data_IF_769169298296
#
_entry.id   IF_769169298296
#
_cell.length_a   1.000
_cell.length_b   1.000
_cell.length_c   1.000
_cell.angle_alpha   90.00
_cell.angle_beta   90.00
_cell.angle_gamma   90.00
#
_symmetry.space_group_name_H-M   'P 1'
#
loop_
_entity.id
_entity.type
_entity.pdbx_description
1 polymer ?
#
# COMPACT_ATOMS: atom_id res chain seq x y z
N UNK A 1 -19.36 68.08 -2.97
CA UNK A 1 -20.15 66.67 -2.68
C UNK A 1 -18.94 66.18 -2.09
N UNK A 2 -18.95 65.52 -0.63
CA UNK A 2 -18.34 64.86 -0.20
C UNK A 2 -18.76 63.55 0.18
N UNK A 3 -18.36 62.20 -0.45
CA UNK A 3 -18.07 60.61 -0.20
C UNK A 3 -17.02 59.98 -0.07
N UNK A 4 -16.45 60.02 1.13
CA UNK A 4 -15.42 59.07 0.87
C UNK A 4 -16.01 57.84 2.18
N UNK A 5 -16.39 57.04 1.52
CA UNK A 5 -17.11 55.23 2.60
C UNK A 5 -15.21 54.90 2.22
N UNK A 6 -14.40 54.16 2.73
CA UNK A 6 -14.97 53.01 4.05
C UNK A 6 -14.04 52.03 4.53
N UNK A 7 -14.23 51.79 5.77
CA UNK A 7 -13.65 50.05 6.17
C UNK A 7 -12.52 50.07 6.64
N UNK A 8 -12.38 50.21 7.49
CA UNK A 8 -10.99 48.65 8.38
C UNK A 8 -10.95 47.81 8.14
N UNK A 9 -9.57 47.49 8.37
CA UNK A 9 -9.23 46.13 7.81
C UNK A 9 -8.67 45.84 9.21
N UNK A 10 -8.96 44.45 9.82
CA UNK A 10 -8.01 43.73 11.12
C UNK A 10 -6.69 42.90 10.66
N UNK A 11 -5.67 43.11 11.82
CA UNK A 11 -4.40 42.76 12.32
C UNK A 11 -4.65 41.16 12.11
N UNK A 12 -3.71 40.95 11.32
CA UNK A 12 -3.52 39.26 10.89
C UNK A 12 -2.77 38.84 12.56
N UNK A 13 -2.51 37.76 12.83
CA UNK A 13 -1.04 37.19 14.09
C UNK A 13 -0.72 36.86 13.66
N UNK A 14 0.91 37.08 13.76
CA UNK A 14 1.87 36.38 13.81
C UNK A 14 1.94 34.89 14.27
N UNK A 15 1.94 33.85 13.35
CA UNK A 15 2.75 32.57 13.71
C UNK A 15 4.05 32.06 14.08
N UNK A 16 4.22 31.86 15.14
CA UNK A 16 5.68 31.76 15.51
C UNK A 16 5.53 30.09 15.29
N UNK A 17 7.17 29.62 14.42
CA UNK A 17 7.90 28.99 13.91
C UNK A 17 8.13 28.15 15.07
N UNK A 18 7.55 26.76 14.66
CA UNK A 18 7.87 25.77 15.56
C UNK A 18 9.10 24.87 14.51
N UNK A 19 10.24 24.93 14.68
CA UNK A 19 10.99 24.03 14.08
C UNK A 19 11.12 22.57 15.01
N UNK A 20 11.03 21.66 14.69
CA UNK A 20 12.08 20.29 15.07
C UNK A 20 11.80 19.24 14.23
N UNK A 21 12.49 18.71 13.93
CA UNK A 21 12.76 17.05 13.59
C UNK A 21 12.77 16.55 12.00
N UNK A 22 13.46 16.56 11.44
CA UNK A 22 13.86 16.04 9.99
C UNK A 22 13.62 14.44 10.32
N UNK A 23 12.35 14.50 9.65
CA UNK A 23 11.81 13.03 9.26
C UNK A 23 13.14 12.68 8.13
N UNK A 24 13.50 11.55 7.95
CA UNK A 24 14.46 11.23 6.87
C UNK A 24 13.29 11.69 5.71
N UNK A 25 13.44 12.62 4.56
CA UNK A 25 12.85 12.95 3.75
C UNK A 25 12.65 11.48 2.69
N UNK A 26 11.79 10.60 2.37
CA UNK A 26 10.82 9.22 1.97
C UNK A 26 11.25 9.97 0.23
N UNK A 27 12.19 9.81 -0.83
CA UNK A 27 12.13 9.70 -1.67
C UNK A 27 10.67 10.90 -2.26
N UNK A 28 10.81 11.75 -3.21
CA UNK A 28 9.91 12.70 -3.25
C UNK A 28 9.14 12.03 -4.44
N UNK A 29 9.29 11.21 -4.91
CA UNK A 29 8.61 10.19 -5.84
C UNK A 29 8.78 8.87 -5.40
N UNK A 30 8.24 8.08 -4.79
CA UNK A 30 8.54 6.87 -5.01
C UNK A 30 8.36 5.88 -6.34
N UNK A 31 7.91 6.51 -7.55
CA UNK A 31 7.84 5.69 -8.70
C UNK A 31 9.67 6.07 -9.28
N UNK A 32 9.71 6.60 -8.87
CA UNK A 32 11.43 7.35 -9.88
C UNK A 32 12.42 5.90 -8.85
N UNK A 33 12.19 5.54 -7.59
CA UNK A 33 13.12 4.45 -6.80
C UNK A 33 13.00 3.00 -7.78
N UNK A 34 14.10 2.51 -8.32
CA UNK A 34 14.57 1.55 -9.06
C UNK A 34 14.74 0.18 -7.79
N UNK A 35 14.46 0.42 -7.13
CA UNK A 35 14.50 -0.50 -5.73
C UNK A 35 13.95 -1.51 -6.17
N UNK A 36 14.72 -2.78 -6.74
CA UNK A 36 13.93 -4.14 -6.90
C UNK A 36 13.28 -4.54 -5.79
N UNK A 37 13.34 -4.69 -4.60
CA UNK A 37 12.62 -4.45 -3.34
C UNK A 37 10.99 -3.98 -3.39
N UNK A 38 11.14 -2.97 -4.01
CA UNK A 38 9.92 -1.77 -4.51
C UNK A 38 9.08 -2.29 -5.62
N UNK A 39 9.84 -3.00 -6.70
CA UNK A 39 9.02 -3.71 -7.23
C UNK A 39 8.59 -4.14 -7.17
N UNK A 40 9.26 -5.11 -6.60
CA UNK A 40 8.82 -7.11 -6.37
C UNK A 40 7.51 -6.49 -5.62
N UNK A 41 7.48 -5.81 -4.48
CA UNK A 41 6.63 -5.38 -3.29
C UNK A 41 4.99 -4.96 -4.39
N UNK A 42 5.36 -3.99 -5.48
CA UNK A 42 4.32 -3.82 -5.98
C UNK A 42 3.36 -4.68 -6.67
N UNK A 43 4.56 -5.53 -7.41
CA UNK A 43 4.23 -6.80 -8.30
C UNK A 43 3.52 -7.76 -7.21
N UNK A 44 3.67 -8.01 -6.47
CA UNK A 44 2.68 -9.04 -5.32
C UNK A 44 1.97 -8.32 -4.92
N UNK A 45 1.67 -7.43 -4.38
CA UNK A 45 0.16 -6.30 -4.63
C UNK A 45 -0.78 -6.50 -5.95
N UNK A 46 0.06 -6.18 -6.96
CA UNK A 46 -0.97 -6.06 -8.02
C UNK A 46 -1.63 -7.45 -7.79
N UNK A 47 -1.04 -8.90 -8.50
CA UNK A 47 -1.21 -10.06 -8.01
C UNK A 47 -2.06 -10.95 -7.39
N UNK A 48 -1.54 -10.26 -5.89
CA UNK A 48 -3.01 -10.43 -5.07
C UNK A 48 -4.14 -9.74 -4.87
N UNK A 49 -3.98 -8.54 -5.39
CA UNK A 49 -5.19 -7.66 -5.66
C UNK A 49 -6.39 -7.91 -7.13
N UNK A 50 -5.38 -8.48 -8.15
CA UNK A 50 -6.33 -9.48 -9.23
C UNK A 50 -6.97 -10.86 -8.65
N UNK A 51 -6.35 -11.07 -8.01
CA UNK A 51 -6.86 -12.43 -7.08
C UNK A 51 -8.16 -11.91 -6.25
N UNK A 52 -7.64 -11.05 -5.54
CA UNK A 52 -9.20 -10.85 -4.83
C UNK A 52 -10.18 -9.95 -5.83
N UNK A 53 -9.52 -9.40 -6.69
CA UNK A 53 -10.70 -8.67 -7.71
C UNK A 53 -11.83 -9.28 -8.49
N UNK A 54 -11.31 -10.75 -8.61
CA UNK A 54 -11.85 -11.90 -9.35
C UNK A 54 -12.59 -12.74 -8.63
N UNK A 55 -12.04 -12.78 -7.05
CA UNK A 55 -12.98 -13.94 -6.67
C UNK A 55 -13.44 -12.66 -4.83
N UNK A 56 -13.99 -11.71 -5.06
CA UNK A 56 -14.41 -11.09 -4.00
C UNK A 56 -15.28 -11.75 -3.08
N UNK A 57 -16.56 -12.57 -2.99
CA UNK A 57 -17.04 -13.41 -2.41
C UNK A 57 -16.75 -14.34 -1.75
N UNK A 58 -15.60 -15.03 -2.11
CA UNK A 58 -14.40 -16.11 -1.79
C UNK A 58 -13.92 -15.65 -0.68
N UNK A 59 -13.12 -14.50 -0.84
CA UNK A 59 -12.62 -13.73 0.06
C UNK A 59 -13.19 -12.93 1.45
N UNK A 60 -14.81 -12.76 1.21
CA UNK A 60 -15.77 -12.21 2.30
C UNK A 60 -15.61 -13.38 3.21
N UNK A 61 -16.11 -14.90 2.27
CA UNK A 61 -16.58 -16.13 3.18
C UNK A 61 -14.73 -16.45 3.74
N UNK A 62 -14.00 -16.45 3.19
CA UNK A 62 -12.73 -16.85 3.80
C UNK A 62 -12.55 -16.46 5.23
N UNK A 63 -12.79 -14.84 4.87
CA UNK A 63 -12.68 -14.06 6.40
C UNK A 63 -13.36 -14.34 7.18
N UNK A 64 -14.78 -14.77 7.08
CA UNK A 64 -15.75 -14.91 8.08
C UNK A 64 -15.19 -16.34 8.97
N UNK A 65 -15.03 -17.06 7.89
CA UNK A 65 -14.60 -18.85 8.31
C UNK A 65 -13.27 -18.91 8.86
N UNK A 66 -12.92 -18.12 8.49
CA UNK A 66 -11.17 -18.60 8.79
C UNK A 66 -10.51 -19.09 7.88
N UNK A 67 -10.85 -19.20 6.81
CA UNK A 67 -10.20 -20.95 5.91
C UNK A 67 -10.05 -20.12 4.66
N UNK A 68 -9.28 -18.58 4.66
CA UNK A 68 -8.71 -18.05 3.25
C UNK A 68 -7.43 -18.45 2.92
N UNK A 69 -6.65 -19.15 3.70
CA UNK A 69 -5.53 -20.45 3.11
C UNK A 69 -6.20 -20.99 2.43
N UNK A 70 -7.42 -21.74 2.49
CA UNK A 70 -7.70 -22.98 1.67
C UNK A 70 -8.43 -22.49 0.48
N UNK A 71 -9.07 -21.48 0.66
CA UNK A 71 -10.07 -21.10 -0.46
C UNK A 71 -9.15 -20.63 -1.43
N UNK A 72 -8.56 -20.15 -1.24
CA UNK A 72 -6.78 -19.43 -1.91
C UNK A 72 -5.66 -20.35 -2.61
N UNK A 73 -5.75 -21.09 -1.64
CA UNK A 73 -4.17 -21.92 -1.80
C UNK A 73 -3.87 -21.96 -3.05
N UNK A 74 -5.09 -22.65 -4.30
CA UNK A 74 -4.54 -22.71 -5.66
C UNK A 74 -4.41 -21.35 -6.33
N UNK A 75 -5.01 -20.38 -5.99
CA UNK A 75 -4.71 -18.74 -6.66
C UNK A 75 -3.25 -18.14 -6.08
N UNK A 76 -2.97 -18.27 -5.22
CA UNK A 76 -1.94 -18.04 -4.17
C UNK A 76 -0.74 -19.03 -4.62
N UNK A 77 -0.73 -20.35 -5.03
CA UNK A 77 0.12 -21.17 -6.08
C UNK A 77 0.50 -20.42 -6.80
N UNK A 78 -0.65 -19.92 -7.88
CA UNK A 78 -0.63 -19.66 -9.62
C UNK A 78 0.25 -18.33 -9.26
N UNK A 79 -0.39 -17.38 -8.40
CA UNK A 79 0.00 -16.02 -8.30
C UNK A 79 1.81 -15.76 -7.72
N UNK A 80 2.01 -16.96 -7.02
CA UNK A 80 3.19 -16.89 -6.16
C UNK A 80 4.43 -17.76 -7.30
N UNK A 81 3.80 -18.05 -7.84
CA UNK A 81 4.36 -19.33 -9.31
C UNK A 81 5.08 -17.64 -10.67
N UNK A 82 3.56 -17.12 -10.88
CA UNK A 82 3.81 -15.87 -11.79
C UNK A 82 4.96 -14.81 -11.19
N UNK A 83 4.97 -14.86 -9.80
CA UNK A 83 5.88 -13.79 -8.98
C UNK A 83 7.11 -14.27 -9.06
N UNK A 84 7.34 -15.23 -8.52
CA UNK A 84 8.80 -15.85 -8.56
C UNK A 84 9.75 -15.92 -10.30
N UNK A 85 8.79 -16.11 -11.20
CA UNK A 85 9.70 -16.11 -12.87
C UNK A 85 9.96 -14.65 -13.14
N UNK A 86 8.83 -13.90 -12.18
CA UNK A 86 9.43 -12.11 -12.54
C UNK A 86 10.45 -11.10 -11.79
N UNK A 87 10.58 -11.74 -10.81
CA UNK A 87 11.13 -11.19 -9.71
C UNK A 87 12.71 -12.52 -9.18
N UNK A 88 12.22 -13.64 -9.99
CA UNK A 88 13.69 -14.95 -9.53
C UNK A 88 13.04 -15.36 -8.43
N UNK A 89 13.01 -16.83 -8.24
CA UNK A 89 13.26 -17.62 -7.10
C UNK A 89 14.14 -17.12 -5.84
N UNK A 90 15.35 -16.60 -6.01
CA UNK A 90 16.33 -16.58 -5.29
C UNK A 90 15.80 -15.32 -4.70
N UNK A 91 15.45 -14.38 -5.15
CA UNK A 91 14.93 -13.19 -4.41
C UNK A 91 13.68 -13.10 -4.07
N UNK A 92 12.72 -13.89 -4.23
CA UNK A 92 11.00 -14.56 -3.72
C UNK A 92 11.02 -15.49 -2.70
N UNK A 93 12.11 -16.03 -2.30
CA UNK A 93 12.76 -16.97 -1.26
C UNK A 93 13.28 -16.19 -0.20
N UNK A 94 14.14 -14.78 -0.44
CA UNK A 94 14.73 -13.88 0.28
C UNK A 94 13.84 -13.61 0.94
N UNK A 95 12.60 -13.15 0.30
CA UNK A 95 11.83 -11.64 0.69
C UNK A 95 10.61 -12.46 1.37
N UNK A 96 9.77 -11.44 2.42
CA UNK A 96 8.73 -11.91 2.82
C UNK A 96 7.52 -11.30 1.94
N UNK A 97 7.73 -10.23 1.06
CA UNK A 97 6.85 -9.16 0.07
C UNK A 97 5.90 -9.80 -0.86
N UNK A 98 5.76 -11.14 -0.99
CA UNK A 98 4.24 -11.63 -1.73
C UNK A 98 3.88 -12.17 -0.48
N UNK A 99 3.86 -12.31 1.21
CA UNK A 99 3.29 -12.74 2.21
C UNK A 99 3.16 -11.67 2.80
N UNK A 100 3.25 -10.51 2.81
CA UNK A 100 3.22 -9.42 3.36
C UNK A 100 1.95 -9.00 2.42
N UNK A 101 2.08 -8.85 0.76
CA UNK A 101 0.72 -8.46 0.02
C UNK A 101 -0.41 -9.50 0.54
N UNK A 102 -0.72 -10.88 0.60
CA UNK A 102 -1.03 -11.62 1.16
C UNK A 102 -1.78 -11.12 2.37
N UNK A 103 -1.24 -11.04 3.51
CA UNK A 103 -1.69 -10.23 4.78
C UNK A 103 -2.39 -8.75 4.31
N UNK A 104 -2.34 -7.97 3.77
CA UNK A 104 -2.27 -6.44 3.57
C UNK A 104 -3.48 -6.31 2.70
N UNK A 105 -3.92 -7.59 1.31
CA UNK A 105 -4.45 -7.41 0.73
C UNK A 105 -5.29 -8.09 0.60
N UNK A 106 -5.30 -9.34 0.57
CA UNK A 106 -6.46 -10.46 0.64
C UNK A 106 -6.99 -10.95 1.75
N UNK A 107 -5.95 -10.77 3.24
CA UNK A 107 -6.51 -11.01 4.45
C UNK A 107 -6.85 -9.32 5.07
N UNK A 108 -6.66 -8.36 4.66
CA UNK A 108 -6.74 -6.62 4.77
C UNK A 108 -6.59 -6.22 5.59
N UNK A 109 -4.72 -6.39 6.03
CA UNK A 109 -4.32 -5.81 7.29
C UNK A 109 -3.69 -7.04 7.94
N UNK A 110 -4.56 -8.22 8.12
CA UNK A 110 -4.72 -9.37 9.18
C UNK A 110 -3.26 -10.01 8.96
N UNK A 111 -2.37 -10.54 10.07
CA UNK A 111 -1.63 -11.53 9.84
C UNK A 111 -2.07 -12.66 9.89
N UNK A 112 -2.46 -13.10 8.64
CA UNK A 112 -2.64 -14.67 8.44
C UNK A 112 -2.12 -15.44 8.32
N UNK A 113 -1.26 -15.17 6.78
CA UNK A 113 -0.39 -15.88 6.33
C UNK A 113 1.25 -15.99 6.64
#
# INVERSE_FOLDING_TARGET
GDLSAALSTPSTPSQPAAAVAGSPRRPINPFLANDPNQKARRLARALVSDMVAYHPSRREEGLQQGTLKQLFRDEIKKSYEEYVEQVGREFAESTAHFQEALNDVLAGGRKIF
#
